data_IF_377828378482
#
_entry.id   IF_377828378482
#
_cell.length_a   1.000
_cell.length_b   1.000
_cell.length_c   1.000
_cell.angle_alpha   90.00
_cell.angle_beta   90.00
_cell.angle_gamma   90.00
#
_symmetry.space_group_name_H-M   'P 1'
#
loop_
_entity.id
_entity.type
_entity.pdbx_description
1 polymer ?
#
# COMPACT_ATOMS: atom_id res chain seq x y z
N UNK A 1 14.20 1.20 -10.81
CA UNK A 1 14.56 -0.13 -10.57
C UNK A 1 13.27 -0.66 -10.98
N UNK A 2 12.92 -1.36 -12.16
CA UNK A 2 11.53 -1.52 -12.29
C UNK A 2 10.97 -2.80 -11.43
N UNK A 3 12.24 -3.46 -10.59
CA UNK A 3 12.20 -4.54 -9.50
C UNK A 3 11.32 -4.18 -8.18
N UNK A 4 12.42 -2.58 -7.60
CA UNK A 4 11.81 -2.17 -6.78
C UNK A 4 10.28 -1.45 -6.46
N UNK A 5 9.94 -1.15 -7.56
CA UNK A 5 8.62 -1.09 -7.92
C UNK A 5 7.69 -2.02 -7.68
N UNK A 6 8.08 -3.19 -8.38
CA UNK A 6 7.06 -4.79 -8.05
C UNK A 6 7.23 -5.23 -6.48
N UNK A 7 8.42 -5.19 -6.02
CA UNK A 7 8.65 -5.38 -4.44
C UNK A 7 7.49 -4.24 -3.65
N UNK A 8 7.69 -3.01 -4.34
CA UNK A 8 7.03 -1.88 -3.14
C UNK A 8 4.99 -2.58 -3.54
N UNK A 9 4.86 -2.71 -4.45
CA UNK A 9 3.13 -3.45 -4.80
C UNK A 9 3.01 -4.31 -4.09
N UNK A 10 3.79 -5.81 -4.04
CA UNK A 10 2.96 -6.58 -3.45
C UNK A 10 3.72 -6.70 -2.20
N UNK A 11 4.33 -5.53 -1.11
CA UNK A 11 4.22 -5.77 0.03
C UNK A 11 3.10 -4.78 0.50
N UNK A 12 2.82 -3.54 -0.30
CA UNK A 12 1.55 -2.95 -0.21
C UNK A 12 0.56 -4.00 -0.23
N UNK A 13 0.64 -4.86 -1.00
CA UNK A 13 -1.12 -5.78 -1.01
C UNK A 13 -1.03 -6.85 -0.10
N UNK A 14 0.39 -7.20 0.34
CA UNK A 14 0.12 -7.81 1.67
C UNK A 14 -0.46 -7.50 3.00
N UNK A 15 0.46 -6.46 2.82
CA UNK A 15 -0.74 -5.01 3.80
C UNK A 15 -1.71 -5.18 4.06
N UNK A 16 -2.52 -4.57 2.77
CA UNK A 16 -3.93 -5.09 2.64
C UNK A 16 -4.82 -6.29 2.99
N UNK A 17 -4.20 -6.87 2.73
CA UNK A 17 -4.72 -8.54 3.14
C UNK A 17 -5.15 -9.06 4.19
N UNK A 18 -3.65 -8.26 4.68
CA UNK A 18 -3.43 -8.74 6.33
C UNK A 18 -4.22 -7.86 7.30
N UNK A 19 -4.65 -6.95 6.72
CA UNK A 19 -5.62 -5.84 7.38
C UNK A 19 -6.82 -6.47 6.90
N UNK A 20 -7.58 -6.76 5.65
CA UNK A 20 -8.69 -7.64 5.04
C UNK A 20 -8.68 -8.76 6.22
N UNK A 21 -7.90 -9.38 6.28
CA UNK A 21 -7.70 -10.26 7.03
C UNK A 21 -8.43 -10.44 8.21
N UNK A 22 -7.51 -9.62 9.08
CA UNK A 22 -7.89 -9.60 10.95
C UNK A 22 -7.09 -7.66 11.20
N UNK A 23 -7.64 -7.24 10.93
CA UNK A 23 -7.66 -5.53 10.80
C UNK A 23 -7.10 -5.26 12.77
N UNK A 24 -7.25 -5.92 13.49
CA UNK A 24 -6.94 -5.92 14.70
C UNK A 24 -5.49 -6.49 15.07
N UNK A 25 -4.84 -7.37 14.31
CA UNK A 25 -4.08 -8.07 14.39
C UNK A 25 -2.69 -7.15 14.30
N UNK A 26 -1.73 -8.40 14.84
CA UNK A 26 -0.27 -7.19 15.28
C UNK A 26 0.53 -7.54 14.13
N UNK A 27 -0.12 -8.51 13.19
CA UNK A 27 0.67 -9.34 11.83
C UNK A 27 0.58 -7.83 11.02
N UNK A 28 -0.34 -7.09 11.03
CA UNK A 28 -1.14 -5.68 9.88
C UNK A 28 0.41 -4.78 9.96
N UNK A 29 0.60 -4.79 11.63
CA UNK A 29 1.80 -3.91 12.13
C UNK A 29 3.11 -3.88 11.23
N UNK A 30 3.79 -5.54 10.97
CA UNK A 30 4.62 -5.84 10.57
C UNK A 30 4.44 -5.63 9.10
N UNK A 31 3.49 -5.88 8.31
CA UNK A 31 3.12 -5.82 6.56
C UNK A 31 3.17 -4.47 6.45
N UNK A 32 2.40 -3.31 7.19
CA UNK A 32 2.53 -2.11 6.97
C UNK A 32 4.47 -1.74 7.14
N UNK A 33 5.31 -1.88 8.13
CA UNK A 33 6.19 -1.49 8.19
C UNK A 33 7.50 -2.24 6.98
N UNK A 34 7.22 -3.39 6.34
CA UNK A 34 7.80 -3.94 4.98
C UNK A 34 6.89 -2.74 3.75
N UNK A 35 5.58 -2.80 3.97
CA UNK A 35 5.44 -2.01 3.02
C UNK A 35 5.81 -0.38 2.93
N UNK A 36 5.70 0.17 4.27
CA UNK A 36 6.73 1.58 4.11
C UNK A 36 8.04 1.46 3.42
N UNK A 37 8.69 0.77 4.04
CA UNK A 37 10.32 0.55 3.87
C UNK A 37 10.07 0.26 2.46
N UNK A 38 9.72 -0.55 1.25
CA UNK A 38 9.77 -0.97 -0.02
C UNK A 38 9.12 0.53 -0.67
N UNK A 39 8.04 0.78 0.11
CA UNK A 39 7.85 2.10 -1.06
C UNK A 39 8.65 3.83 -0.94
N UNK A 40 9.55 3.57 0.73
CA UNK A 40 10.45 4.53 0.85
C UNK A 40 11.49 4.70 -0.33
N UNK A 41 11.99 3.74 -0.75
CA UNK A 41 13.16 3.60 -1.68
C UNK A 41 12.58 3.71 -3.40
N UNK A 42 11.93 4.28 -3.18
CA UNK A 42 11.22 4.37 -4.58
C UNK A 42 11.59 5.75 -5.46
N UNK A 43 11.56 6.63 -6.33
CA UNK A 43 11.67 7.77 -6.41
C UNK A 43 10.25 8.53 -6.30
N UNK A 44 10.13 9.47 -5.64
CA UNK A 44 9.20 10.48 -5.23
C UNK A 44 7.93 11.01 -6.65
N UNK A 45 7.73 10.03 -7.54
CA UNK A 45 6.70 10.33 -8.43
C UNK A 45 5.26 9.97 -8.18
N UNK A 46 4.26 9.80 -9.03
CA UNK A 46 2.87 9.41 -8.72
C UNK A 46 2.25 8.28 -7.96
N UNK A 47 3.75 7.19 -8.35
CA UNK A 47 3.11 6.21 -8.49
C UNK A 47 3.64 5.36 -7.14
N UNK A 48 4.91 6.36 -6.65
CA UNK A 48 5.39 5.98 -5.33
C UNK A 48 4.72 6.86 -4.04
N UNK A 49 3.89 8.04 -4.33
CA UNK A 49 2.89 8.79 -3.33
C UNK A 49 2.06 8.39 -3.20
N UNK A 50 1.12 7.94 -4.29
CA UNK A 50 0.14 6.87 -4.17
C UNK A 50 0.08 5.89 -3.21
N UNK A 51 1.07 4.92 -3.59
CA UNK A 51 1.39 3.67 -3.18
C UNK A 51 1.40 4.28 -1.60
N UNK A 52 2.59 5.33 -0.93
CA UNK A 52 2.58 5.69 -0.08
C UNK A 52 1.27 6.41 1.14
N UNK A 53 0.40 6.77 0.21
CA UNK A 53 -0.82 6.89 0.92
C UNK A 53 -1.90 6.40 1.24
N UNK A 54 -1.88 5.05 0.31
CA UNK A 54 -2.82 3.48 0.11
C UNK A 54 -1.60 2.72 1.67
N UNK A 55 -0.62 3.04 2.04
CA UNK A 55 -0.04 2.40 3.42
C UNK A 55 -0.40 3.07 4.96
N UNK A 56 -0.68 4.46 4.61
CA UNK A 56 -0.86 5.36 5.70
C UNK A 56 -2.23 5.04 5.93
N UNK A 57 -3.18 4.74 4.18
CA UNK A 57 -4.18 4.56 4.63
C UNK A 57 -4.95 3.10 5.33
N UNK A 58 -4.12 2.23 5.07
CA UNK A 58 -4.24 0.75 5.71
C UNK A 58 -3.69 0.54 7.02
N UNK A 59 -2.66 1.51 7.41
CA UNK A 59 -2.09 1.88 8.94
C UNK A 59 -3.12 2.65 9.76
N UNK A 60 -3.87 3.39 8.90
CA UNK A 60 -5.43 4.15 10.05
C UNK A 60 -6.30 2.99 10.04
N UNK A 61 -6.67 2.10 8.64
CA UNK A 61 -7.35 1.26 9.09
C UNK A 61 -7.47 0.20 10.15
N UNK A 62 -5.62 -0.07 10.31
CA UNK A 62 -5.53 -1.24 11.35
C UNK A 62 -5.77 -0.24 13.12
N UNK A 63 -5.19 0.98 12.81
CA UNK A 63 -5.21 1.60 14.34
C UNK A 63 -6.95 2.05 14.56
N UNK A 64 -7.81 1.74 13.72
CA UNK A 64 -9.37 1.88 14.23
C UNK A 64 -9.85 0.52 14.13
N UNK A 65 -9.52 -0.26 14.13
CA UNK A 65 -9.95 -1.74 13.43
C UNK A 65 -10.92 -2.03 12.67
N UNK A 66 -10.49 -1.69 11.43
CA UNK A 66 -11.39 -1.34 10.33
C UNK A 66 -10.58 -1.73 9.39
N UNK A 67 -11.64 -3.01 8.43
CA UNK A 67 -10.79 -3.90 7.30
C UNK A 67 -10.94 -3.08 6.01
N UNK A 68 -12.03 -2.51 6.21
CA UNK A 68 -13.04 -1.86 4.90
C UNK A 68 -13.41 -0.11 5.42
N UNK A 69 -13.01 0.27 4.59
CA UNK A 69 -13.45 1.91 4.82
C UNK A 69 -13.61 2.50 3.12
N UNK A 70 -14.41 3.74 2.74
CA UNK A 70 -14.55 4.69 1.54
C UNK A 70 -13.03 5.32 1.05
N UNK A 71 -12.38 5.52 2.44
CA UNK A 71 -11.30 6.17 2.32
C UNK A 71 -10.09 5.11 1.59
N UNK A 72 -10.08 3.77 2.30
CA UNK A 72 -9.18 3.34 1.86
C UNK A 72 -9.65 2.49 0.19
N UNK A 73 -10.86 2.40 -0.07
CA UNK A 73 -11.31 1.96 -1.66
C UNK A 73 -11.08 2.95 -2.39
N UNK A 74 -10.50 4.47 -1.87
CA UNK A 74 -10.58 5.27 -2.70
C UNK A 74 -8.50 5.27 -3.09
N UNK A 75 -8.14 4.77 -1.94
CA UNK A 75 -6.84 5.18 -1.83
C UNK A 75 -6.23 3.54 -2.95
N UNK A 76 -7.02 2.54 -2.90
CA UNK A 76 -6.45 1.57 -3.78
C UNK A 76 -6.79 1.70 -5.26
N UNK A 77 -8.10 2.41 -5.14
CA UNK A 77 -8.26 2.64 -6.87
C UNK A 77 -7.20 3.79 -7.80
N UNK A 78 -6.77 4.59 -6.79
CA UNK A 78 -5.73 5.92 -7.06
C UNK A 78 -4.35 5.56 -7.64
N UNK A 79 -3.77 4.19 -6.68
CA UNK A 79 -3.00 3.26 -6.81
C UNK A 79 -2.73 2.05 -8.08
N UNK A 80 -4.18 1.86 -8.14
CA UNK A 80 -4.73 1.27 -9.32
C UNK A 80 -4.22 1.70 -10.94
N UNK A 81 -4.92 3.20 -10.76
CA UNK A 81 -4.98 3.83 -11.63
C UNK A 81 -3.44 4.18 -12.34
N UNK A 82 -2.68 4.96 -10.67
CA UNK A 82 -1.22 5.40 -11.18
C UNK A 82 -0.49 4.11 -11.62
N UNK A 83 -0.56 2.78 -10.97
CA UNK A 83 -0.05 2.00 -12.10
C UNK A 83 -0.23 1.78 -13.06
N UNK A 84 -1.25 1.58 -13.81
CA UNK A 84 -1.78 1.22 -15.02
C UNK A 84 -1.44 2.38 -16.22
N UNK A 85 -0.90 3.67 -15.54
CA UNK A 85 0.00 5.16 -16.46
C UNK A 85 1.27 4.79 -16.67
N UNK A 86 2.27 4.00 -15.15
CA UNK A 86 3.04 3.96 -14.93
C UNK A 86 3.82 3.23 -16.34
N UNK A 87 5.38 3.63 -16.92
CA UNK A 87 5.73 2.97 -18.02
C UNK A 87 6.53 2.25 -17.47
N UNK A 88 7.18 2.38 -16.25
CA UNK A 88 7.92 1.03 -15.19
C UNK A 88 7.37 -0.02 -14.87
N UNK A 89 6.26 0.08 -15.22
CA UNK A 89 4.72 -1.33 -14.81
C UNK A 89 4.37 -2.14 -15.73
N UNK A 90 4.40 -1.64 -17.27
CA UNK A 90 4.38 -1.92 -18.30
C UNK A 90 5.26 -3.74 -18.90
#
# INVERSE_FOLDING_TARGET
>A
MPDDLRAAVEAVAVALDALRAAPGAVAVIGAVDQAAAAVAVLEPDLTGQVLQQLVLTIEHGHRVGLAHSPQLERAYRAAAVALQIDPRWV
#
